data_IF_916110501008
#
_entry.id   IF_916110501008
#
_cell.length_a   1.000
_cell.length_b   1.000
_cell.length_c   1.000
_cell.angle_alpha   90.00
_cell.angle_beta   90.00
_cell.angle_gamma   90.00
#
_symmetry.space_group_name_H-M   'P 1'
#
loop_
_entity.id
_entity.type
_entity.pdbx_description
1 polymer ?
#
# COMPACT_ATOMS: atom_id res chain seq x y z
N UNK A 1 -0.04 -23.96 -2.54
CA UNK A 1 0.90 -22.56 -3.01
C UNK A 1 2.21 -22.72 -2.26
N UNK A 2 3.22 -22.97 -2.81
CA UNK A 2 4.81 -22.57 -2.88
C UNK A 2 5.34 -21.23 -2.55
N UNK A 3 6.12 -20.79 -1.90
CA UNK A 3 6.48 -19.10 -2.45
C UNK A 3 6.89 -19.26 -3.42
N UNK A 4 8.02 -19.97 -4.13
CA UNK A 4 8.08 -19.59 -5.70
C UNK A 4 7.10 -19.44 -6.36
N UNK A 5 6.06 -20.10 -6.70
CA UNK A 5 4.49 -20.59 -7.42
C UNK A 5 4.02 -19.23 -7.32
N UNK A 6 3.66 -18.44 -6.16
CA UNK A 6 3.13 -16.90 -6.08
C UNK A 6 4.04 -16.09 -6.26
N UNK A 7 5.29 -16.24 -5.96
CA UNK A 7 6.05 -14.89 -7.23
C UNK A 7 6.36 -14.91 -8.50
N UNK A 8 5.94 -16.20 -9.39
CA UNK A 8 5.88 -16.44 -10.32
C UNK A 8 4.73 -16.06 -11.01
N UNK A 9 3.67 -15.50 -9.76
CA UNK A 9 2.09 -15.62 -10.36
C UNK A 9 2.21 -13.74 -10.63
N UNK A 10 3.36 -12.87 -9.48
CA UNK A 10 3.36 -11.59 -9.18
C UNK A 10 3.00 -11.40 -7.88
N UNK A 11 2.67 -12.45 -6.90
CA UNK A 11 1.68 -12.17 -5.89
C UNK A 11 2.80 -11.94 -4.54
N UNK A 12 2.38 -10.71 -4.02
CA UNK A 12 3.55 -10.47 -3.13
C UNK A 12 2.85 -10.26 -1.92
N UNK A 13 3.32 -11.13 -0.47
CA UNK A 13 2.97 -10.48 0.89
C UNK A 13 3.05 -9.21 1.09
N UNK A 14 2.21 -8.21 2.09
CA UNK A 14 2.42 -7.13 2.86
C UNK A 14 3.99 -6.67 3.03
N UNK A 15 4.65 -7.91 3.36
CA UNK A 15 5.77 -7.49 3.79
C UNK A 15 6.82 -6.93 2.61
N UNK A 16 6.68 -7.84 1.38
CA UNK A 16 7.05 -7.95 0.13
C UNK A 16 6.50 -5.89 -0.66
N UNK A 17 5.12 -5.90 -0.47
CA UNK A 17 4.84 -4.86 -0.96
C UNK A 17 5.29 -3.37 -0.11
N UNK A 18 5.38 -3.75 1.14
CA UNK A 18 6.03 -2.64 1.81
C UNK A 18 7.65 -2.28 1.14
N UNK A 19 8.55 -3.19 0.76
CA UNK A 19 9.61 -2.91 0.38
C UNK A 19 9.84 -2.38 -0.85
N UNK A 20 8.60 -2.94 -2.14
CA UNK A 20 8.74 -2.69 -3.69
C UNK A 20 7.94 -0.69 -3.66
N UNK A 21 7.00 -0.60 -2.38
CA UNK A 21 6.61 0.68 -2.28
C UNK A 21 7.02 1.66 -1.55
N UNK A 22 8.37 1.57 -0.85
CA UNK A 22 9.55 1.94 -0.26
C UNK A 22 8.65 2.62 1.10
N UNK A 23 7.53 1.92 1.09
CA UNK A 23 6.70 2.00 3.12
C UNK A 23 6.67 0.98 3.99
N UNK A 24 5.86 1.43 5.32
CA UNK A 24 6.10 0.53 6.48
C UNK A 24 5.19 -0.39 6.19
N UNK A 25 5.55 -1.91 6.93
CA UNK A 25 4.58 -2.44 6.55
C UNK A 25 2.77 -2.14 7.35
N UNK A 26 2.69 -1.44 8.20
CA UNK A 26 1.70 -1.00 9.16
C UNK A 26 1.23 -0.05 8.13
N UNK A 27 1.58 0.60 7.14
CA UNK A 27 0.82 1.54 6.18
C UNK A 27 0.62 0.41 4.95
N UNK A 28 0.98 -0.57 4.51
CA UNK A 28 -0.28 -1.75 3.44
C UNK A 28 -1.01 -1.82 4.43
N UNK A 29 -0.66 -2.98 5.85
CA UNK A 29 -1.87 -3.12 6.06
C UNK A 29 -2.86 -1.98 6.98
N UNK A 30 -2.26 -0.72 6.79
CA UNK A 30 -3.19 0.15 7.11
C UNK A 30 -4.44 0.46 5.94
N UNK A 31 -3.84 0.58 4.79
CA UNK A 31 -4.97 0.99 3.81
C UNK A 31 -5.47 -0.12 2.93
N UNK A 32 -4.67 -1.81 3.72
CA UNK A 32 -5.71 -2.63 3.40
C UNK A 32 -7.05 -2.64 4.36
N UNK A 33 -7.12 -2.31 5.69
CA UNK A 33 -7.29 -2.61 6.30
C UNK A 33 -9.26 -0.81 5.99
N UNK A 34 -8.60 -0.07 5.08
CA UNK A 34 -9.34 0.84 4.52
C UNK A 34 -10.12 0.32 3.23
N UNK A 35 -9.76 -0.77 2.90
CA UNK A 35 -10.00 -1.40 1.66
C UNK A 35 -9.73 -0.23 0.69
N UNK A 36 -8.68 0.22 0.56
CA UNK A 36 -7.72 1.14 -0.25
C UNK A 36 -6.93 0.18 -0.95
N UNK A 37 -6.50 -0.77 -0.53
CA UNK A 37 -5.65 -2.11 -1.40
C UNK A 37 -6.57 -3.28 -1.31
N UNK A 38 -6.32 -3.56 -2.57
CA UNK A 38 -7.16 -5.30 -3.40
C UNK A 38 -6.64 -6.22 -2.79
N UNK A 39 -7.04 -7.17 -2.01
CA UNK A 39 -5.98 -8.65 -1.66
C UNK A 39 -6.77 -9.88 -3.05
N UNK A 40 -6.08 -9.91 -3.52
CA UNK A 40 -5.35 -11.37 -4.50
C UNK A 40 -6.29 -12.36 -4.26
N UNK A 41 -5.35 -12.92 -2.71
CA UNK A 41 -5.22 -13.97 -2.64
C UNK A 41 -4.87 -14.40 -1.29
N UNK A 42 -4.84 -15.45 -0.43
CA UNK A 42 -4.62 -15.86 0.64
C UNK A 42 -3.34 -16.70 0.53
N UNK A 43 -1.96 -16.96 1.39
CA UNK A 43 -1.01 -18.12 1.76
C UNK A 43 -1.34 -18.72 2.98
N UNK A 44 -1.62 -19.96 2.94
CA UNK A 44 -1.81 -20.96 3.61
C UNK A 44 -0.43 -21.58 4.36
N UNK A 45 -0.28 -22.15 5.73
CA UNK A 45 -0.97 -22.39 6.77
C UNK A 45 -1.36 -20.73 7.12
N UNK A 46 -1.09 -20.27 7.51
CA UNK A 46 -0.34 -19.07 8.32
C UNK A 46 -1.50 -17.95 7.71
N UNK A 47 -2.72 -17.79 6.71
CA UNK A 47 -3.29 -16.94 6.15
C UNK A 47 -3.08 -15.88 5.73
N UNK A 48 -1.77 -15.57 4.89
CA UNK A 48 -1.53 -14.54 4.77
C UNK A 48 -1.85 -13.62 3.76
N UNK A 49 -2.36 -12.80 3.61
CA UNK A 49 -2.62 -11.75 2.34
C UNK A 49 -1.92 -11.49 1.53
N UNK A 50 -2.10 -11.52 0.72
CA UNK A 50 -1.50 -11.31 -1.00
C UNK A 50 -2.09 -10.51 -1.45
N UNK A 51 -1.06 -9.64 -2.15
CA UNK A 51 -0.87 -8.68 -3.10
C UNK A 51 -0.79 -9.05 -4.52
N UNK A 52 -1.14 -8.36 -5.89
CA UNK A 52 -1.04 -8.30 -7.01
C UNK A 52 0.00 -7.10 -7.31
N UNK A 53 1.58 -7.55 -7.16
CA UNK A 53 2.76 -6.54 -7.30
C UNK A 53 2.27 -5.21 -7.75
N UNK A 54 2.54 -5.29 -9.29
CA UNK A 54 2.44 -4.12 -9.73
C UNK A 54 1.26 -3.07 -9.50
N UNK A 55 -0.16 -3.58 -9.78
CA UNK A 55 -1.35 -2.79 -8.97
C UNK A 55 -0.96 -2.25 -7.75
N UNK A 56 -1.00 -3.43 -6.86
CA UNK A 56 -1.11 -2.47 -5.41
C UNK A 56 0.57 -1.41 -5.16
N UNK A 57 1.25 -1.80 -6.02
CA UNK A 57 2.45 -1.02 -5.76
C UNK A 57 2.05 0.57 -6.25
N UNK A 58 1.61 0.66 -7.41
CA UNK A 58 1.04 1.74 -8.12
C UNK A 58 -0.04 2.26 -7.24
N UNK A 59 -0.73 1.60 -6.40
CA UNK A 59 -1.76 2.14 -6.01
C UNK A 59 -1.55 3.07 -5.14
N UNK A 60 -0.58 1.99 -4.15
CA UNK A 60 0.27 3.04 -2.75
C UNK A 60 0.81 3.89 -3.06
N UNK A 61 1.60 4.37 -4.03
CA UNK A 61 2.49 5.76 -4.83
C UNK A 61 1.35 6.75 -5.31
N UNK A 62 0.44 6.28 -5.46
CA UNK A 62 -0.37 6.94 -6.14
C UNK A 62 -1.59 7.75 -4.99
N UNK A 63 -1.87 6.91 -3.47
CA UNK A 63 -2.64 7.52 -2.65
C UNK A 63 -1.37 8.38 -1.95
N UNK A 64 -0.13 7.97 -1.74
CA UNK A 64 1.05 9.04 -1.30
C UNK A 64 1.04 10.04 -1.15
N UNK A 65 0.92 10.05 -2.63
CA UNK A 65 1.24 11.52 -4.17
C UNK A 65 0.31 12.81 -3.71
N UNK A 66 -1.25 11.72 -3.58
CA UNK A 66 -2.57 12.25 -3.00
C UNK A 66 -2.37 13.14 -1.73
N UNK A 67 -1.61 12.11 -0.72
CA UNK A 67 -1.36 12.92 0.69
C UNK A 67 -0.79 14.11 0.80
N UNK A 68 0.20 13.76 0.24
CA UNK A 68 1.47 14.87 -0.04
C UNK A 68 0.87 16.16 -0.42
N UNK A 69 0.14 16.04 -1.65
CA UNK A 69 -0.54 17.22 -2.05
C UNK A 69 -1.37 18.15 -0.93
N UNK A 70 -2.25 17.28 -0.19
CA UNK A 70 -3.15 17.56 0.16
C UNK A 70 -2.57 18.30 2.01
N UNK A 71 -1.23 17.46 2.34
CA UNK A 71 -0.54 18.36 2.99
C UNK A 71 -0.01 19.74 3.02
N UNK A 72 0.37 19.95 1.73
CA UNK A 72 1.11 21.03 0.80
C UNK A 72 -0.28 21.78 1.00
N UNK A 73 -1.31 21.75 0.82
CA UNK A 73 -2.35 22.53 0.05
C UNK A 73 -3.15 22.88 1.76
N UNK A 74 -3.06 22.50 3.00
CA UNK A 74 -3.62 21.93 4.10
C UNK A 74 -2.51 23.49 4.97
N UNK A 75 -0.98 23.16 4.70
CA UNK A 75 -0.13 24.09 5.18
C UNK A 75 -0.65 25.60 4.54
N UNK A 76 -0.85 25.39 2.97
CA UNK A 76 -1.34 26.76 2.92
C UNK A 76 -2.05 28.21 3.18
N UNK A 77 -3.49 26.52 3.37
CA UNK A 77 -4.87 27.03 3.76
C UNK A 77 -4.59 27.69 5.13
N UNK A 78 -3.82 26.62 6.25
CA UNK A 78 -3.34 27.15 8.01
C UNK A 78 -2.31 28.89 7.47
N UNK A 79 -1.37 28.77 7.00
CA UNK A 79 -0.73 30.08 6.68
C UNK A 79 -1.61 31.23 6.21
N UNK A 80 -2.86 30.99 5.51
CA UNK A 80 -3.25 32.10 4.97
C UNK A 80 -4.86 32.69 5.88
N UNK A 81 -5.13 31.80 6.91
CA UNK A 81 -6.52 31.91 8.10
C UNK A 81 -5.94 32.60 9.09
N UNK A 82 -4.31 32.42 8.97
CA UNK A 82 -3.65 32.84 10.69
C UNK A 82 -3.47 34.38 10.54
N UNK A 83 -3.58 35.47 9.66
CA UNK A 83 -3.06 36.68 10.06
C UNK A 83 -4.20 37.75 9.92
#
# INVERSE_FOLDING_TARGET
MSGRERRELGLLTAAEVARAAGVLKSTVRYYTEMGLLKIAGTFSPKSYRLYEKDETVERIRRIREIQGRNRTLSNIMEASMGA
#
